data_IF_576275143119
#
_entry.id   IF_576275143119
#
_cell.length_a   1.000
_cell.length_b   1.000
_cell.length_c   1.000
_cell.angle_alpha   90.00
_cell.angle_beta   90.00
_cell.angle_gamma   90.00
#
_symmetry.space_group_name_H-M   'P 1'
#
loop_
_entity.id
_entity.type
_entity.pdbx_description
1 polymer ?
#
# COMPACT_ATOMS: atom_id res chain seq x y z
N UNK A 1 40.47 3.38 0.79
CA UNK A 1 39.59 4.14 0.15
C UNK A 1 38.60 3.28 -0.41
N UNK A 2 37.15 3.49 -0.17
CA UNK A 2 35.75 2.74 -0.53
C UNK A 2 35.07 3.02 -2.05
N UNK A 3 35.82 2.49 -2.99
CA UNK A 3 35.72 2.96 -4.58
C UNK A 3 34.55 2.11 -4.76
N UNK A 4 33.56 1.28 -4.41
CA UNK A 4 32.53 0.99 -4.72
C UNK A 4 31.25 1.44 -4.93
N UNK A 5 30.54 2.97 -5.01
CA UNK A 5 29.61 3.67 -4.98
C UNK A 5 30.13 4.45 -6.46
N UNK A 6 29.99 4.10 -7.89
CA UNK A 6 30.30 4.61 -9.01
C UNK A 6 29.19 3.78 -9.80
N UNK A 7 28.37 2.88 -10.14
CA UNK A 7 27.14 2.73 -10.75
C UNK A 7 25.76 1.82 -10.25
N UNK A 8 25.40 3.05 -9.70
CA UNK A 8 23.98 3.28 -9.98
C UNK A 8 23.74 3.52 -11.37
N UNK A 9 23.10 1.91 -12.03
CA UNK A 9 23.04 2.02 -13.78
C UNK A 9 21.63 2.31 -13.87
N UNK A 10 21.10 3.91 -13.59
CA UNK A 10 20.49 4.47 -13.79
C UNK A 10 20.23 5.48 -15.12
N UNK A 11 19.18 4.96 -16.15
CA UNK A 11 19.00 5.45 -17.06
C UNK A 11 19.54 7.02 -17.15
N UNK A 12 20.12 7.83 -18.43
CA UNK A 12 20.04 9.38 -18.43
C UNK A 12 19.01 10.15 -18.33
N UNK A 13 17.78 9.27 -18.89
CA UNK A 13 16.91 9.77 -18.38
C UNK A 13 15.95 10.22 -17.19
N UNK A 14 16.41 8.87 -16.57
CA UNK A 14 15.42 8.49 -15.06
C UNK A 14 16.68 10.04 -14.42
N UNK A 15 17.74 10.19 -14.22
CA UNK A 15 18.36 10.93 -13.48
C UNK A 15 17.89 12.26 -13.91
N UNK A 16 17.25 12.43 -15.45
CA UNK A 16 17.40 14.43 -15.56
C UNK A 16 15.49 14.05 -15.36
N UNK A 17 15.11 13.06 -14.54
CA UNK A 17 13.40 12.85 -14.37
C UNK A 17 13.60 13.75 -12.52
N UNK A 18 14.31 12.77 -12.14
CA UNK A 18 14.66 12.93 -10.86
C UNK A 18 15.27 14.21 -9.98
N UNK A 19 15.97 14.73 -11.27
CA UNK A 19 16.25 16.50 -10.91
C UNK A 19 15.30 16.90 -10.09
N UNK A 20 14.04 17.03 -10.76
CA UNK A 20 13.01 17.21 -10.68
C UNK A 20 11.78 16.64 -9.08
N UNK A 21 12.17 15.91 -8.44
CA UNK A 21 11.83 14.99 -7.67
C UNK A 21 11.43 16.15 -5.80
N UNK A 22 10.07 16.11 -5.53
CA UNK A 22 9.62 16.91 -4.16
C UNK A 22 10.30 15.80 -2.88
N UNK A 23 10.23 16.32 -2.05
CA UNK A 23 11.47 15.75 -0.95
C UNK A 23 12.64 14.60 -0.86
N UNK A 24 13.10 14.16 -0.24
CA UNK A 24 14.25 13.51 0.22
C UNK A 24 13.58 11.98 0.73
N UNK A 25 12.57 12.29 1.65
CA UNK A 25 12.19 10.40 2.12
C UNK A 25 11.29 9.77 1.11
N UNK A 26 11.76 8.08 0.57
CA UNK A 26 11.31 7.25 -0.51
C UNK A 26 12.11 7.56 -1.74
N UNK A 27 13.23 8.50 -1.87
CA UNK A 27 13.91 8.16 -3.23
C UNK A 27 14.42 7.09 -3.53
N UNK A 28 14.66 5.79 -3.12
CA UNK A 28 14.63 4.81 -3.98
C UNK A 28 13.53 4.22 -4.33
N UNK A 29 12.75 3.96 -4.28
CA UNK A 29 11.37 3.76 -4.67
C UNK A 29 10.51 4.78 -5.81
N UNK A 30 10.76 5.78 -5.63
CA UNK A 30 10.41 6.99 -6.77
C UNK A 30 11.60 6.81 -7.70
N UNK A 31 12.73 6.26 -7.48
CA UNK A 31 13.74 6.24 -8.73
C UNK A 31 13.41 4.69 -9.68
N UNK A 32 12.66 3.32 -8.56
CA UNK A 32 12.65 2.43 -9.63
C UNK A 32 10.97 3.42 -10.32
N UNK A 33 9.87 4.19 -10.02
CA UNK A 33 9.12 4.33 -10.24
C UNK A 33 8.82 5.27 -12.06
N UNK A 34 9.83 5.99 -11.58
CA UNK A 34 10.39 6.66 -12.55
C UNK A 34 10.62 5.69 -14.11
N UNK A 35 12.16 4.68 -13.71
CA UNK A 35 12.72 4.07 -14.19
C UNK A 35 11.82 3.42 -14.65
N UNK A 36 10.63 2.51 -14.28
CA UNK A 36 8.98 2.11 -14.99
C UNK A 36 8.79 2.82 -15.92
N UNK A 37 8.41 4.35 -15.77
CA UNK A 37 7.62 5.52 -16.59
C UNK A 37 8.99 5.80 -17.33
N UNK A 38 9.73 5.92 -17.77
CA UNK A 38 10.63 5.91 -18.45
C UNK A 38 10.82 4.95 -19.55
N UNK A 39 10.88 3.50 -19.08
CA UNK A 39 10.47 2.18 -19.51
C UNK A 39 9.41 2.13 -21.01
N UNK A 40 7.97 3.02 -20.01
CA UNK A 40 6.97 2.83 -20.71
C UNK A 40 7.08 4.03 -21.99
N UNK A 41 7.27 5.25 -21.44
CA UNK A 41 7.72 6.51 -22.55
C UNK A 41 8.60 6.60 -23.90
N UNK A 42 9.63 5.51 -23.39
CA UNK A 42 10.30 5.28 -24.57
C UNK A 42 9.86 4.60 -25.92
N UNK A 43 8.63 3.66 -25.45
CA UNK A 43 7.75 2.95 -26.53
C UNK A 43 6.97 3.74 -27.75
N UNK A 44 6.35 5.07 -26.80
CA UNK A 44 6.18 6.23 -27.37
C UNK A 44 6.80 7.42 -28.13
N UNK A 45 7.14 7.71 -28.84
CA UNK A 45 7.91 8.83 -29.58
C UNK A 45 7.00 10.16 -29.79
N UNK A 46 7.88 10.78 -28.96
CA UNK A 46 7.71 12.30 -28.30
C UNK A 46 6.82 12.32 -26.80
N UNK A 47 6.40 11.40 -26.32
CA UNK A 47 5.94 11.35 -25.02
C UNK A 47 6.92 11.75 -23.67
N UNK A 48 8.52 11.26 -23.85
CA UNK A 48 9.21 11.69 -23.28
C UNK A 48 9.57 12.71 -22.90
N UNK A 49 9.61 13.82 -24.58
CA UNK A 49 9.97 14.55 -24.77
C UNK A 49 8.87 16.10 -24.15
N UNK A 50 7.61 15.69 -23.87
CA UNK A 50 6.65 16.26 -23.60
C UNK A 50 6.91 16.24 -22.36
N UNK A 51 7.41 15.08 -21.55
CA UNK A 51 7.07 14.92 -19.70
C UNK A 51 8.27 16.37 -19.81
N UNK A 52 9.31 16.24 -19.89
CA UNK A 52 10.80 16.83 -19.70
C UNK A 52 9.89 18.44 -19.64
N UNK A 53 9.61 18.67 -20.71
CA UNK A 53 9.01 19.99 -21.17
C UNK A 53 8.09 20.59 -20.04
N UNK A 54 7.06 19.45 -19.80
CA UNK A 54 6.07 19.76 -18.67
C UNK A 54 6.57 20.53 -17.55
N UNK A 55 7.45 19.55 -17.27
CA UNK A 55 8.61 19.46 -15.88
C UNK A 55 9.34 21.02 -15.52
N UNK A 56 9.92 20.81 -16.68
CA UNK A 56 11.29 22.06 -16.85
C UNK A 56 10.21 23.70 -17.29
N UNK A 57 8.74 23.56 -17.37
CA UNK A 57 8.55 24.92 -17.56
C UNK A 57 6.91 24.68 -16.75
N UNK A 58 7.02 24.88 -15.49
CA UNK A 58 5.85 24.74 -15.09
C UNK A 58 5.28 26.63 -15.02
N UNK A 59 3.94 26.06 -15.66
CA UNK A 59 3.03 27.39 -16.14
C UNK A 59 2.99 27.12 -17.40
N UNK A 60 3.49 26.52 -18.25
CA UNK A 60 3.25 26.58 -19.73
C UNK A 60 2.49 25.84 -20.13
N UNK A 61 1.60 25.46 -21.23
CA UNK A 61 0.52 24.67 -21.31
C UNK A 61 1.08 23.45 -22.07
N UNK A 62 1.14 22.29 -21.25
CA UNK A 62 2.04 21.11 -21.82
C UNK A 62 0.94 19.84 -22.17
N UNK A 63 0.82 19.12 -23.64
CA UNK A 63 0.31 18.05 -23.75
C UNK A 63 0.46 16.79 -22.87
N UNK A 64 -0.66 15.99 -22.86
CA UNK A 64 -1.15 14.81 -21.91
C UNK A 64 0.45 13.98 -22.41
N UNK A 65 0.81 13.51 -21.20
CA UNK A 65 2.11 12.66 -21.09
C UNK A 65 1.36 11.01 -20.68
N UNK A 66 0.50 9.72 -21.60
CA UNK A 66 -0.24 8.73 -21.30
C UNK A 66 0.32 8.01 -21.09
N UNK A 67 0.03 6.85 -19.92
CA UNK A 67 -0.01 4.88 -20.36
C UNK A 67 -0.87 4.23 -20.45
N UNK A 68 -0.95 3.06 -20.46
CA UNK A 68 -1.78 2.31 -20.81
C UNK A 68 -2.74 2.00 -19.34
N UNK A 69 -3.58 1.96 -19.30
CA UNK A 69 -4.56 1.97 -18.17
C UNK A 69 -4.99 0.60 -17.62
N UNK A 70 -4.43 -0.16 -16.43
CA UNK A 70 -4.42 -1.62 -16.55
C UNK A 70 -6.20 -1.72 -16.01
N UNK A 71 -6.65 -2.74 -16.09
CA UNK A 71 -8.03 -3.43 -15.45
C UNK A 71 -8.39 -2.59 -14.49
N UNK A 72 -7.74 -2.71 -13.08
CA UNK A 72 -8.09 -1.75 -11.81
C UNK A 72 -7.22 -0.75 -11.73
N UNK A 73 -7.13 0.05 -12.82
CA UNK A 73 -6.83 1.54 -12.40
C UNK A 73 -5.10 1.95 -12.18
N UNK A 74 -4.21 0.70 -11.44
CA UNK A 74 -3.25 0.69 -10.41
C UNK A 74 -2.23 0.31 -11.44
N UNK A 75 -1.35 0.79 -11.04
CA UNK A 75 0.17 0.84 -11.47
C UNK A 75 1.01 -0.28 -10.23
N UNK A 76 1.30 -1.40 -10.72
CA UNK A 76 2.53 -1.69 -9.50
C UNK A 76 4.05 -1.41 -10.31
N UNK A 77 4.63 -1.04 -8.63
CA UNK A 77 6.18 -0.36 -9.08
C UNK A 77 6.90 -1.31 -7.66
N UNK A 78 7.48 -1.86 -7.33
CA UNK A 78 8.58 -2.87 -7.10
C UNK A 78 7.74 -2.96 -5.67
N UNK A 79 6.66 -4.29 -6.01
CA UNK A 79 5.62 -4.57 -5.54
C UNK A 79 4.97 -3.70 -4.07
N UNK A 80 4.78 -2.14 -4.76
CA UNK A 80 3.90 -1.21 -4.24
C UNK A 80 2.56 -1.11 -5.19
N UNK A 81 1.51 -0.90 -5.21
CA UNK A 81 0.13 -0.60 -6.09
C UNK A 81 -0.15 0.85 -5.49
N UNK A 82 -0.37 1.34 -6.80
CA UNK A 82 -0.68 2.81 -6.53
C UNK A 82 -1.40 3.41 -7.90
N UNK A 83 -2.18 4.72 -7.93
CA UNK A 83 -2.67 5.13 -8.75
C UNK A 83 -1.76 5.57 -9.67
N UNK A 84 -1.36 5.59 -10.99
CA UNK A 84 -0.33 6.47 -11.59
C UNK A 84 -0.30 7.91 -11.48
N UNK A 85 -1.31 8.59 -11.76
CA UNK A 85 -1.71 10.33 -11.81
C UNK A 85 -0.76 10.31 -10.28
N UNK A 86 -1.52 9.45 -9.28
CA UNK A 86 -1.30 9.96 -7.75
C UNK A 86 0.32 9.51 -7.82
N UNK A 87 0.75 8.52 -7.96
CA UNK A 87 2.32 7.98 -8.08
C UNK A 87 3.16 9.09 -8.74
N UNK A 88 3.14 9.86 -9.63
CA UNK A 88 3.90 10.48 -10.74
C UNK A 88 3.91 11.72 -10.26
N UNK A 89 2.31 12.72 -9.54
CA UNK A 89 2.04 13.81 -8.89
C UNK A 89 2.78 13.93 -7.18
N UNK A 90 2.88 13.00 -6.59
CA UNK A 90 3.43 12.96 -5.31
C UNK A 90 5.09 12.79 -5.60
N UNK A 91 5.79 12.56 -6.80
CA UNK A 91 6.98 12.12 -7.03
C UNK A 91 7.85 14.04 -7.83
N UNK A 92 6.57 15.13 -7.91
CA UNK A 92 7.29 15.93 -8.99
C UNK A 92 6.46 17.34 -8.25
N UNK A 93 5.58 16.90 -7.69
CA UNK A 93 5.03 18.16 -7.29
C UNK A 93 4.66 18.11 -5.66
N UNK A 94 3.59 17.10 -5.13
CA UNK A 94 2.89 16.77 -3.73
C UNK A 94 4.09 15.43 -3.39
N UNK A 95 4.83 15.89 -2.40
CA UNK A 95 5.23 14.59 -1.40
C UNK A 95 4.63 14.31 -0.59
N UNK A 96 3.51 14.99 0.38
CA UNK A 96 2.94 15.10 1.65
C UNK A 96 1.52 14.51 0.69
N UNK A 97 0.94 14.32 -0.68
CA UNK A 97 -0.19 14.10 -1.17
C UNK A 97 -0.92 12.41 -0.82
N UNK A 98 -2.03 12.17 -0.16
CA UNK A 98 -2.57 10.87 1.06
C UNK A 98 -3.04 10.52 -0.24
N UNK A 99 -4.01 10.78 -1.44
CA UNK A 99 -5.22 10.12 -1.59
C UNK A 99 -5.46 10.80 -3.15
N UNK A 100 -6.12 10.16 -3.89
CA UNK A 100 -6.55 10.65 -5.29
C UNK A 100 -7.60 11.43 -5.11
N UNK A 101 -8.29 11.48 -4.07
CA UNK A 101 -9.22 12.80 -3.75
C UNK A 101 -8.32 13.90 -3.62
N UNK A 102 -7.61 14.00 -3.21
CA UNK A 102 -6.84 15.54 -3.16
C UNK A 102 -6.53 15.71 -4.80
N UNK A 103 -6.83 15.12 -5.89
CA UNK A 103 -6.90 15.24 -7.39
C UNK A 103 -7.87 15.53 -8.15
N UNK A 104 -7.56 16.83 -8.79
CA UNK A 104 -8.72 16.99 -9.58
C UNK A 104 -8.13 17.65 -11.02
N UNK A 105 -8.71 16.28 -12.56
CA UNK A 105 -8.15 16.86 -13.54
C UNK A 105 -8.31 18.41 -13.51
N UNK A 106 -7.16 19.18 -14.62
CA UNK A 106 -7.90 20.48 -15.27
C UNK A 106 -8.42 20.23 -16.50
N UNK A 107 -8.92 20.85 -17.35
CA UNK A 107 -9.86 21.32 -18.55
C UNK A 107 -8.69 20.99 -19.33
N UNK A 108 -7.89 21.16 -19.65
CA UNK A 108 -7.09 20.89 -20.59
C UNK A 108 -6.22 19.37 -21.00
N UNK A 109 -6.45 18.44 -19.63
CA UNK A 109 -6.67 17.30 -19.78
C UNK A 109 -7.21 16.25 -20.44
N UNK A 110 -7.07 15.75 -22.01
CA UNK A 110 -8.19 14.85 -22.52
C UNK A 110 -7.97 13.35 -22.03
N UNK A 111 -6.86 12.83 -21.23
CA UNK A 111 -7.01 11.38 -20.86
C UNK A 111 -7.18 12.00 -18.87
N UNK A 112 -7.58 12.18 -18.08
CA UNK A 112 -7.82 12.12 -16.61
C UNK A 112 -8.19 10.78 -16.39
N UNK A 113 -7.42 10.39 -15.19
CA UNK A 113 -7.68 8.98 -14.74
C UNK A 113 -9.45 8.89 -14.70
N UNK A 114 -10.31 9.73 -14.45
CA UNK A 114 -11.78 9.21 -14.56
C UNK A 114 -12.06 9.02 -15.70
N UNK A 115 -12.03 9.41 -17.15
CA UNK A 115 -12.47 9.58 -17.89
C UNK A 115 -12.78 7.67 -18.64
N UNK A 116 -12.30 6.69 -17.28
CA UNK A 116 -12.19 5.44 -18.01
C UNK A 116 -11.09 4.84 -19.52
N UNK A 117 -10.70 5.88 -19.80
CA UNK A 117 -10.14 5.57 -21.09
C UNK A 117 -9.25 4.69 -21.34
N UNK A 118 -8.79 3.83 -22.32
CA UNK A 118 -7.69 2.77 -22.48
C UNK A 118 -6.08 3.21 -22.09
N UNK A 119 -6.29 5.03 -22.34
CA UNK A 119 -4.90 5.59 -21.62
C UNK A 119 -4.97 6.69 -20.56
N UNK A 120 -4.17 6.77 -19.56
CA UNK A 120 -4.16 7.70 -18.46
C UNK A 120 -3.05 8.77 -18.79
N UNK A 121 -3.59 10.06 -18.57
CA UNK A 121 -2.74 11.25 -18.42
C UNK A 121 -1.98 11.39 -17.16
N UNK A 122 -0.68 11.24 -17.07
CA UNK A 122 0.68 11.37 -15.88
C UNK A 122 1.42 12.53 -15.29
N UNK A 123 0.77 13.39 -17.06
CA UNK A 123 1.76 14.85 -16.68
C UNK A 123 1.07 15.32 -15.25
N UNK A 124 1.96 15.83 -14.14
CA UNK A 124 1.24 16.16 -13.29
C UNK A 124 1.01 17.63 -13.44
N UNK A 125 1.40 18.67 -14.07
CA UNK A 125 0.87 20.32 -14.35
C UNK A 125 -0.86 19.57 -15.03
N UNK A 126 -1.42 18.55 -15.56
CA UNK A 126 -2.77 18.03 -16.00
C UNK A 126 -3.74 18.07 -14.53
N UNK A 127 -3.47 18.19 -13.36
CA UNK A 127 -4.02 17.81 -12.11
C UNK A 127 -3.81 19.10 -11.33
N UNK A 128 -4.91 19.52 -10.79
CA UNK A 128 -4.48 20.42 -9.46
C UNK A 128 -4.75 20.16 -7.86
N UNK A 129 -4.54 19.93 -7.44
CA UNK A 129 -4.70 19.48 -5.69
C UNK A 129 -5.49 20.60 -4.67
N UNK A 130 -6.60 19.85 -4.72
CA UNK A 130 -7.90 20.04 -3.95
C UNK A 130 -7.78 19.25 -2.18
N UNK A 131 -8.67 20.30 -1.50
CA UNK A 131 -8.40 19.92 -0.33
C UNK A 131 -9.36 18.35 -0.37
N UNK A 132 -8.96 17.52 0.31
CA UNK A 132 -10.38 16.14 0.25
C UNK A 132 -11.30 16.20 1.31
N UNK A 133 -12.31 16.42 0.59
CA UNK A 133 -13.67 15.95 1.49
C UNK A 133 -13.83 16.32 2.82
N UNK A 134 -13.78 16.59 3.67
CA UNK A 134 -13.99 16.29 5.00
C UNK A 134 -15.20 15.16 5.04
N UNK A 135 -15.41 13.90 5.04
CA UNK A 135 -16.22 13.19 5.48
C UNK A 135 -16.94 13.59 6.76
N UNK A 136 -18.60 14.04 6.31
CA UNK A 136 -19.50 14.13 7.92
C UNK A 136 -19.10 13.18 9.11
N UNK A 137 -18.77 13.65 10.31
CA UNK A 137 -18.75 12.37 11.72
C UNK A 137 -19.71 11.40 11.31
N UNK A 138 -19.13 10.24 11.21
CA UNK A 138 -19.98 9.14 11.70
C UNK A 138 -20.62 9.04 12.94
N UNK A 139 -21.81 9.48 13.21
CA UNK A 139 -22.79 9.42 14.71
C UNK A 139 -22.34 7.91 14.24
N UNK A 140 -21.88 6.92 15.35
CA UNK A 140 -21.72 5.47 15.73
C UNK A 140 -22.36 5.80 16.76
N UNK A 141 -24.12 5.22 16.78
CA UNK A 141 -25.21 5.20 18.07
C UNK A 141 -23.80 4.41 18.98
N UNK A 142 -23.46 5.21 19.83
CA UNK A 142 -22.91 4.80 21.10
C UNK A 142 -23.81 3.74 22.18
N UNK A 143 -24.94 3.95 22.62
CA UNK A 143 -26.34 3.98 23.09
C UNK A 143 -27.49 2.41 22.00
N UNK A 144 -27.29 1.19 22.32
CA UNK A 144 -28.02 0.96 21.60
C UNK A 144 -29.10 1.00 22.87
N UNK A 145 -29.88 2.09 22.41
CA UNK A 145 -31.55 2.23 23.17
C UNK A 145 -31.88 1.18 22.29
N UNK A 146 -31.81 -0.17 21.80
CA UNK A 146 -32.50 -1.18 21.86
C UNK A 146 -33.43 -1.56 23.44
N UNK A 147 -34.44 -1.67 23.19
CA UNK A 147 -34.75 -2.41 24.35
C UNK A 147 -34.45 -3.93 24.64
N UNK A 148 -33.92 -4.11 25.96
CA UNK A 148 -33.33 -5.40 26.05
C UNK A 148 -34.26 -6.53 25.55
N UNK A 149 -35.67 -6.41 25.77
CA UNK A 149 -36.40 -7.34 25.11
C UNK A 149 -36.44 -7.98 23.50
N UNK A 150 -35.91 -6.87 22.99
CA UNK A 150 -36.01 -7.39 21.45
C UNK A 150 -34.43 -7.95 21.08
N UNK A 151 -33.48 -7.50 21.61
CA UNK A 151 -32.18 -8.27 21.56
C UNK A 151 -31.84 -9.92 21.30
N UNK A 152 -31.62 -10.15 19.83
CA UNK A 152 -31.16 -11.29 19.85
C UNK A 152 -30.51 -12.35 20.55
N UNK A 153 -29.55 -11.20 21.07
CA UNK A 153 -28.98 -11.80 22.03
C UNK A 153 -29.54 -12.24 23.29
N UNK A 154 -30.64 -12.08 23.65
CA UNK A 154 -31.11 -12.08 24.96
C UNK A 154 -32.50 -13.32 24.89
N UNK A 155 -32.48 -13.43 23.31
CA UNK A 155 -33.07 -14.64 23.26
C UNK A 155 -32.24 -15.74 23.33
N UNK A 156 -31.20 -15.59 23.19
CA UNK A 156 -29.74 -16.84 23.29
C UNK A 156 -29.88 -16.98 24.57
N UNK A 157 -29.82 -16.04 25.33
CA UNK A 157 -29.61 -16.05 26.94
C UNK A 157 -30.44 -16.76 27.78
N UNK A 158 -31.88 -16.68 27.41
CA UNK A 158 -32.63 -17.36 28.13
C UNK A 158 -33.07 -18.60 27.41
N UNK A 159 -32.78 -19.41 26.70
CA UNK A 159 -32.39 -20.84 26.28
C UNK A 159 -31.67 -21.56 27.58
N UNK A 160 -31.45 -21.03 28.81
CA UNK A 160 -30.51 -22.17 29.67
C UNK A 160 -30.95 -23.34 30.41
N UNK A 161 -31.89 -23.46 30.37
CA UNK A 161 -32.80 -24.39 30.87
C UNK A 161 -33.51 -25.73 29.60
N UNK A 162 -33.13 -26.88 29.30
CA UNK A 162 -33.63 -28.18 28.52
C UNK A 162 -33.40 -27.81 27.20
N UNK A 163 -32.25 -28.58 26.39
CA UNK A 163 -32.72 -29.58 25.48
C UNK A 163 -31.31 -29.48 24.26
N UNK A 164 -30.94 -30.61 24.50
CA UNK A 164 -29.25 -30.48 23.89
C UNK A 164 -29.58 -30.52 22.42
N UNK A 165 -29.21 -29.60 21.89
CA UNK A 165 -29.81 -29.50 20.33
C UNK A 165 -28.06 -29.61 19.35
N UNK A 166 -27.51 -30.84 19.86
CA UNK A 166 -26.57 -31.27 18.64
C UNK A 166 -26.84 -32.68 17.50
N UNK A 167 -26.68 -32.44 16.23
CA UNK A 167 -27.18 -33.24 15.69
C UNK A 167 -26.64 -34.12 15.82
N UNK A 168 -27.49 -35.68 15.74
CA UNK A 168 -27.20 -37.29 16.42
C UNK A 168 -25.75 -37.76 15.19
N UNK A 169 -25.31 -37.18 14.33
CA UNK A 169 -24.08 -37.46 12.87
C UNK A 169 -23.25 -36.50 13.17
N UNK A 170 -22.34 -35.99 14.38
CA UNK A 170 -21.04 -35.60 14.72
C UNK A 170 -20.31 -36.66 15.13
N UNK A 171 -20.00 -37.67 14.47
CA UNK A 171 -18.52 -38.37 14.76
C UNK A 171 -17.44 -37.31 14.86
N UNK A 172 -16.80 -37.34 15.90
CA UNK A 172 -15.34 -36.19 15.59
C UNK A 172 -14.14 -37.84 16.13
N UNK A 173 -13.01 -37.31 15.28
CA UNK A 173 -12.22 -38.34 15.45
C UNK A 173 -11.29 -37.83 16.76
N UNK A 174 -11.00 -38.34 17.96
CA UNK A 174 -10.53 -39.03 19.18
C UNK A 174 -8.89 -38.75 19.50
N UNK A 175 -8.27 -37.36 19.04
CA UNK A 175 -6.97 -36.48 18.78
C UNK A 175 -7.25 -35.72 19.13
N UNK A 176 -7.72 -35.11 19.88
CA UNK A 176 -7.61 -33.38 20.43
C UNK A 176 -9.06 -33.58 21.76
N UNK A 177 -7.67 -34.27 23.14
CA UNK A 177 -7.89 -34.11 24.40
C UNK A 177 -7.14 -33.00 24.82
N UNK A 178 -7.92 -31.92 25.11
CA UNK A 178 -6.98 -31.31 25.87
C UNK A 178 -7.34 -31.33 27.28
N UNK A 179 -5.82 -31.15 27.90
CA UNK A 179 -5.95 -31.52 29.93
C UNK A 179 -6.09 -30.46 30.21
N UNK A 180 -7.22 -30.63 31.43
CA UNK A 180 -6.90 -29.79 32.65
C UNK A 180 -6.77 -28.52 32.54
N UNK A 181 -7.48 -27.32 33.24
CA UNK A 181 -7.57 -26.18 34.10
C UNK A 181 -6.66 -26.00 34.64
N UNK A 182 -5.61 -24.87 35.16
CA UNK A 182 -5.19 -24.60 36.31
C UNK A 182 -4.81 -22.91 36.08
N UNK A 183 -5.26 -22.69 37.15
CA UNK A 183 -5.21 -20.98 37.36
C UNK A 183 -3.85 -20.85 37.64
N UNK A 184 -3.73 -19.75 36.86
CA UNK A 184 -2.12 -18.86 37.00
C UNK A 184 -2.51 -18.01 37.82
N UNK A 185 -1.05 -17.42 38.86
CA UNK A 185 -1.33 -16.41 40.00
C UNK A 185 -0.61 -15.29 39.68
N UNK A 186 -1.38 -14.43 40.15
CA UNK A 186 -0.75 -13.29 40.01
C UNK A 186 0.22 -12.81 40.59
N UNK A 187 1.26 -11.68 39.37
CA UNK A 187 2.39 -11.42 40.23
C UNK A 187 2.33 -9.63 40.03
N UNK A 188 2.73 -8.92 41.10
CA UNK A 188 2.35 -7.39 41.71
C UNK A 188 3.53 -6.49 40.64
N UNK A 189 3.02 -5.26 40.74
CA UNK A 189 3.83 -3.76 40.27
C UNK A 189 5.11 -4.25 41.12
N UNK A 190 5.97 -3.78 40.02
CA UNK A 190 7.20 -2.81 40.27
C UNK A 190 7.78 -2.12 39.29
N UNK A 191 8.28 -0.72 39.26
CA UNK A 191 9.00 0.14 39.12
C UNK A 191 10.36 -0.04 38.46
N UNK A 192 10.46 0.67 36.86
CA UNK A 192 11.78 1.30 36.36
C UNK A 192 12.95 1.74 37.50
N UNK A 193 13.88 1.69 36.72
CA UNK A 193 14.95 2.41 35.89
C UNK A 193 15.92 1.77 35.13
N UNK A 194 16.39 2.70 34.75
CA UNK A 194 17.79 2.90 33.93
C UNK A 194 19.00 1.56 33.69
N UNK A 195 19.13 2.00 32.67
CA UNK A 195 20.59 0.90 31.73
C UNK A 195 21.90 1.92 32.47
N UNK A 196 22.74 1.00 32.38
CA UNK A 196 24.02 0.86 31.24
C UNK A 196 24.84 0.30 30.95
N UNK A 197 25.33 -0.34 29.47
CA UNK A 197 26.53 -0.57 29.40
C UNK A 197 26.98 -2.11 28.85
N UNK A 198 27.20 -2.54 27.54
CA UNK A 198 28.16 -2.60 27.15
C UNK A 198 28.98 -4.29 26.93
N UNK A 199 28.43 -4.89 25.74
CA UNK A 199 29.69 -5.80 24.72
C UNK A 199 29.04 -6.88 24.65
N UNK A 200 29.99 -7.89 24.28
CA UNK A 200 30.20 -9.23 23.29
C UNK A 200 29.52 -9.65 22.36
N UNK A 201 29.61 -9.89 21.17
CA UNK A 201 30.06 -11.19 20.57
C UNK A 201 28.58 -12.38 20.54
N UNK A 202 28.13 -12.90 19.69
CA UNK A 202 28.38 -13.79 18.95
C UNK A 202 26.91 -14.19 17.93
N UNK A 203 26.74 -14.41 16.83
CA UNK A 203 25.94 -15.49 16.08
C UNK A 203 26.07 -16.84 16.21
N UNK A 204 24.35 -17.64 16.41
CA UNK A 204 24.52 -18.51 15.72
C UNK A 204 24.10 -18.80 14.29
N UNK A 205 24.67 -19.67 13.63
CA UNK A 205 24.84 -20.05 11.96
C UNK A 205 23.22 -20.81 11.84
N UNK A 206 22.32 -20.58 10.60
CA UNK A 206 21.47 -20.90 10.17
C UNK A 206 21.86 -22.00 9.15
N UNK A 207 21.51 -23.46 9.28
CA UNK A 207 22.14 -24.31 8.44
C UNK A 207 21.46 -24.58 6.89
N UNK A 208 22.09 -24.74 6.08
CA UNK A 208 21.94 -24.52 4.58
C UNK A 208 21.04 -26.10 4.21
N UNK A 209 20.31 -26.20 3.56
CA UNK A 209 19.63 -27.41 3.46
C UNK A 209 18.98 -27.13 1.92
N UNK A 210 19.88 -27.82 0.89
CA UNK A 210 19.28 -28.20 -0.37
C UNK A 210 18.66 -29.37 -0.54
N UNK A 211 17.57 -29.34 -1.16
CA UNK A 211 17.79 -30.64 -2.19
C UNK A 211 16.23 -30.64 -3.01
N UNK A 212 15.87 -31.76 -3.95
CA UNK A 212 14.85 -31.03 -4.98
C UNK A 212 13.79 -32.14 -4.96
N UNK A 213 12.77 -31.37 -5.89
CA UNK A 213 11.54 -32.46 -5.76
C UNK A 213 10.54 -32.44 -5.38
N UNK A 214 9.36 -31.58 -6.30
CA UNK A 214 8.15 -31.18 -5.81
C UNK A 214 7.05 -32.10 -7.24
N UNK A 215 6.38 -32.93 -7.11
CA UNK A 215 5.19 -33.87 -8.06
C UNK A 215 4.04 -33.18 -7.93
N UNK A 216 3.92 -31.99 -8.49
CA UNK A 216 2.67 -31.63 -9.16
C UNK A 216 2.76 -31.48 -10.29
N UNK A 217 2.73 -31.71 -11.96
CA UNK A 217 2.30 -31.89 -13.14
C UNK A 217 0.63 -32.95 -13.05
N UNK A 218 -0.38 -31.54 -13.87
CA UNK A 218 -1.60 -32.19 -14.37
C UNK A 218 -1.97 -30.99 -15.46
N UNK A 219 -2.90 -31.94 -16.55
CA UNK A 219 -2.72 -32.77 -17.28
C UNK A 219 -2.63 -31.56 -18.59
#
# INVERSE_FOLDING_TARGET
MNVTSLFSFTSPAVKRLLGWKQGDEEEKWAEKAVDALVKKLKKKKGAMEELEKALSSPGQPSNCVTIPRSLDGRLQVSHRKGLPHVIYCRVWRWPDLQSHHELKPLECCEYPFGSKQKEVCINPYHYKRVESPVLPPVLVPRHSEYNPQHSLLAQFRNLGQNESNMPHNATFPDSFQQPNSHPFPHSPNSSYPNSPGSSSSTYPQSPMSSDPGSPFQIP
#
